data_IF_147006821600
#
_entry.id   IF_147006821600
#
_cell.length_a   1.000
_cell.length_b   1.000
_cell.length_c   1.000
_cell.angle_alpha   90.00
_cell.angle_beta   90.00
_cell.angle_gamma   90.00
#
_symmetry.space_group_name_H-M   'P 1'
#
loop_
_entity.id
_entity.type
_entity.pdbx_description
1 polymer ?
#
# COMPACT_ATOMS: atom_id res chain seq x y z
N UNK A 1 11.72 13.96 29.86
CA UNK A 1 11.89 14.84 28.28
C UNK A 1 11.83 14.00 26.95
N UNK A 2 10.98 13.98 26.16
CA UNK A 2 10.38 13.16 25.21
C UNK A 2 10.87 14.17 23.81
N UNK A 3 12.16 13.05 23.50
CA UNK A 3 12.48 13.60 22.14
C UNK A 3 11.88 13.28 20.68
N UNK A 4 11.60 14.16 20.25
CA UNK A 4 10.64 14.40 18.66
C UNK A 4 11.27 13.03 17.58
N UNK A 5 12.40 12.60 18.14
CA UNK A 5 13.04 11.76 17.44
C UNK A 5 13.17 10.42 18.14
N UNK A 6 12.41 10.22 19.00
CA UNK A 6 12.24 8.91 19.19
C UNK A 6 11.97 7.76 18.32
N UNK A 7 12.99 6.22 17.99
CA UNK A 7 12.63 5.67 17.13
C UNK A 7 11.61 5.07 17.49
N UNK A 8 10.93 4.65 18.66
CA UNK A 8 10.62 3.76 19.21
C UNK A 8 9.27 4.12 19.29
N UNK A 9 8.89 4.96 19.01
CA UNK A 9 7.30 5.66 18.88
C UNK A 9 7.24 5.97 17.36
N UNK A 10 7.92 5.88 16.55
CA UNK A 10 7.31 5.18 15.00
C UNK A 10 6.78 4.08 15.09
N UNK A 11 5.34 4.05 15.67
CA UNK A 11 4.18 3.04 16.02
C UNK A 11 4.34 2.00 14.65
N UNK A 12 4.46 0.46 14.74
CA UNK A 12 4.14 -0.67 13.84
C UNK A 12 3.93 -0.25 12.41
N UNK A 13 4.00 0.92 11.41
CA UNK A 13 3.55 1.09 10.12
C UNK A 13 4.16 0.62 9.32
N UNK A 14 4.93 0.08 9.64
CA UNK A 14 5.97 -1.04 8.53
C UNK A 14 5.44 -2.83 9.07
N UNK A 15 4.45 -3.18 9.34
CA UNK A 15 3.93 -4.01 9.86
C UNK A 15 3.33 -4.52 8.03
N UNK A 16 4.57 -5.54 7.44
CA UNK A 16 3.53 -6.51 6.12
C UNK A 16 2.89 -6.69 6.24
N UNK A 17 1.74 -5.48 5.72
CA UNK A 17 0.40 -6.26 5.21
C UNK A 17 0.10 -7.46 4.45
N UNK A 18 -0.40 -8.28 5.21
CA UNK A 18 -0.97 -9.61 4.23
C UNK A 18 -2.31 -9.30 3.39
N UNK A 19 -2.63 -9.61 2.28
CA UNK A 19 -3.74 -9.98 1.51
C UNK A 19 -3.82 -11.13 0.67
N UNK A 20 -4.96 -11.50 1.09
CA UNK A 20 -5.31 -13.46 0.77
C UNK A 20 -4.01 -13.83 0.78
N UNK A 21 -3.21 -13.92 1.73
CA UNK A 21 -2.42 -15.19 2.27
C UNK A 21 -0.88 -14.22 1.69
N UNK A 22 -1.18 -13.28 0.88
CA UNK A 22 -0.03 -13.19 0.84
C UNK A 22 0.89 -11.48 0.84
N UNK A 23 2.15 -11.54 1.03
CA UNK A 23 2.65 -9.95 1.50
C UNK A 23 2.10 -9.34 0.34
N UNK A 24 2.23 -8.35 0.51
CA UNK A 24 1.64 -7.16 -0.05
C UNK A 24 2.34 -5.71 0.71
N UNK A 25 2.56 -4.73 -0.40
CA UNK A 25 3.39 -3.71 -0.79
C UNK A 25 2.83 -2.44 -0.77
N UNK A 26 3.20 -1.51 -0.43
CA UNK A 26 2.41 0.20 -1.25
C UNK A 26 3.41 0.50 -2.48
N UNK A 27 2.84 0.54 -3.39
CA UNK A 27 3.51 1.30 -4.72
C UNK A 27 2.63 2.15 -5.27
N UNK A 28 3.29 3.38 -5.71
CA UNK A 28 3.06 4.62 -6.53
C UNK A 28 2.10 4.04 -7.76
N UNK A 29 0.63 4.29 -7.81
CA UNK A 29 -0.03 3.84 -9.30
C UNK A 29 -0.80 5.09 -9.80
N UNK A 30 -0.40 5.30 -10.80
CA UNK A 30 -0.36 6.59 -11.73
C UNK A 30 -1.57 5.79 -13.27
N UNK A 31 -2.54 6.13 -12.81
CA UNK A 31 -4.05 5.76 -13.73
C UNK A 31 -4.38 7.19 -13.90
N UNK A 32 -3.47 8.53 -14.23
CA UNK A 32 -4.26 9.44 -15.06
C UNK A 32 -5.00 9.43 -16.10
N UNK A 33 -3.98 8.60 -17.44
CA UNK A 33 -4.83 8.61 -18.34
C UNK A 33 -6.18 7.54 -18.30
N UNK A 34 -6.36 7.04 -17.48
CA UNK A 34 -7.36 5.84 -17.31
C UNK A 34 -8.96 6.64 -16.36
N UNK A 35 -8.47 7.87 -15.42
CA UNK A 35 -9.44 8.46 -15.31
C UNK A 35 -9.59 7.94 -13.34
N UNK A 36 -8.69 7.24 -13.17
CA UNK A 36 -8.08 6.59 -11.55
C UNK A 36 -7.51 7.56 -10.90
N UNK A 37 -6.84 8.51 -11.39
CA UNK A 37 -5.92 9.15 -10.72
C UNK A 37 -4.90 8.77 -10.26
N UNK A 38 -4.07 9.27 -9.12
CA UNK A 38 -2.82 8.93 -8.79
C UNK A 38 -2.77 8.73 -6.72
N UNK A 39 -2.82 7.60 -6.67
CA UNK A 39 -2.76 6.53 -5.32
C UNK A 39 -1.63 6.04 -5.09
N UNK A 40 -1.45 5.27 -3.57
CA UNK A 40 -0.82 4.43 -3.23
C UNK A 40 -1.80 2.77 -3.61
N UNK A 41 -1.28 2.16 -4.38
CA UNK A 41 -1.89 0.55 -4.85
C UNK A 41 -0.94 -0.41 -4.01
N UNK A 42 -1.76 -1.62 -4.43
CA UNK A 42 -1.58 -2.57 -3.48
C UNK A 42 -0.25 -3.78 -4.68
N UNK A 43 0.73 -3.79 -4.34
CA UNK A 43 1.45 -4.53 -4.74
C UNK A 43 1.80 -6.11 -4.49
N UNK A 44 1.53 -7.17 -4.55
CA UNK A 44 1.71 -8.31 -4.44
C UNK A 44 3.16 -8.53 -4.68
N UNK A 45 4.20 -9.64 -3.96
CA UNK A 45 5.50 -10.11 -3.81
C UNK A 45 6.16 -9.76 -5.20
N UNK A 46 5.02 -10.80 -5.70
CA UNK A 46 5.50 -11.20 -7.35
C UNK A 46 5.32 -9.64 -8.36
N UNK A 47 5.07 -8.49 -7.83
CA UNK A 47 5.56 -7.54 -8.46
C UNK A 47 4.21 -7.02 -9.23
N UNK A 48 2.98 -7.84 -8.75
CA UNK A 48 1.50 -7.60 -9.86
C UNK A 48 1.04 -6.69 -8.65
N UNK A 49 0.01 -6.34 -9.16
CA UNK A 49 -0.81 -4.89 -8.81
C UNK A 49 -2.04 -5.88 -8.89
N UNK A 50 -2.73 -5.68 -7.38
CA UNK A 50 -3.91 -6.46 -6.57
C UNK A 50 -5.18 -5.67 -7.10
N UNK A 51 -5.43 -6.27 -8.15
CA UNK A 51 -6.90 -5.44 -9.02
C UNK A 51 -8.39 -6.07 -7.89
N UNK A 52 -9.08 -5.09 -8.32
CA UNK A 52 -10.44 -5.46 -7.54
C UNK A 52 -11.55 -5.67 -8.78
N UNK A 53 -12.62 -5.89 -8.48
CA UNK A 53 -13.19 -7.13 -9.48
C UNK A 53 -13.89 -5.87 -10.67
N UNK A 54 -13.84 -4.57 -10.34
CA UNK A 54 -13.85 -3.60 -11.28
C UNK A 54 -12.79 -3.00 -12.25
N UNK A 55 -11.33 -4.21 -12.24
CA UNK A 55 -10.28 -3.96 -12.71
C UNK A 55 -9.56 -2.23 -12.19
N UNK A 56 -9.69 -1.97 -11.45
CA UNK A 56 -9.57 -0.88 -10.03
C UNK A 56 -8.07 -1.50 -9.45
N UNK A 57 -6.85 -1.04 -9.17
CA UNK A 57 -5.59 -1.82 -8.75
C UNK A 57 -6.30 -1.12 -7.15
N UNK A 58 -6.33 -2.11 -5.93
CA UNK A 58 -6.76 -1.74 -4.70
C UNK A 58 -5.99 -0.97 -4.28
N UNK A 59 -6.25 0.12 -3.70
CA UNK A 59 -5.42 1.07 -2.48
C UNK A 59 -5.02 0.69 -1.45
N UNK A 60 -3.69 0.64 -0.71
CA UNK A 60 -2.95 0.24 0.23
C UNK A 60 -3.73 0.46 1.35
N UNK A 61 -4.51 1.55 1.33
CA UNK A 61 -5.13 2.14 2.67
C UNK A 61 -6.39 1.75 3.02
N UNK A 62 -6.67 0.57 2.34
CA UNK A 62 -7.94 -0.14 1.93
C UNK A 62 -7.88 -1.61 2.57
N UNK A 63 -6.36 -2.02 3.04
CA UNK A 63 -6.22 -3.56 3.31
C UNK A 63 -5.61 -3.16 4.44
#
# INVERSE_FOLDING_TARGET
MVSKNNPSRRGRKDQDKLFDGKKVKPVLYVGSHVGHGRYMATQEENGKLVMDKEGKPIPYSRI
#
